data_IF_531159677992
#
_entry.id   IF_531159677992
#
_cell.length_a   1.000
_cell.length_b   1.000
_cell.length_c   1.000
_cell.angle_alpha   90.00
_cell.angle_beta   90.00
_cell.angle_gamma   90.00
#
_symmetry.space_group_name_H-M   'P 1'
#
loop_
_entity.id
_entity.type
_entity.pdbx_description
1 polymer ?
#
# COMPACT_ATOMS: atom_id res chain seq x y z
N UNK A 1 -9.01 -0.14 6.60
CA UNK A 1 -8.69 0.60 5.38
C UNK A 1 -10.60 0.73 4.84
N UNK A 2 -10.64 1.93 4.18
CA UNK A 2 -11.43 1.58 3.28
C UNK A 2 -12.17 0.28 2.07
N UNK A 3 -13.09 -0.12 2.11
CA UNK A 3 -13.09 -1.26 0.86
C UNK A 3 -12.70 -0.36 -0.54
N UNK A 4 -11.71 -1.03 -1.04
CA UNK A 4 -11.31 -0.79 -2.53
C UNK A 4 -12.88 -0.88 -3.51
N UNK A 5 -12.67 -0.08 -4.44
CA UNK A 5 -13.66 -0.18 -5.54
C UNK A 5 -14.02 -1.63 -5.85
N UNK A 6 -15.40 -1.65 -6.59
CA UNK A 6 -15.63 -2.91 -6.71
C UNK A 6 -15.16 -3.65 -7.58
N UNK A 7 -14.55 -5.08 -7.81
CA UNK A 7 -13.54 -5.39 -8.67
C UNK A 7 -12.40 -5.35 -8.66
N UNK A 8 -11.61 -4.57 -7.93
CA UNK A 8 -10.42 -3.65 -7.63
C UNK A 8 -9.90 -4.40 -5.96
N UNK A 9 -8.21 -4.10 -6.05
CA UNK A 9 -7.80 -4.58 -4.71
C UNK A 9 -6.91 -3.69 -4.64
N UNK A 10 -6.31 -3.45 -3.19
CA UNK A 10 -5.14 -2.70 -2.86
C UNK A 10 -4.09 -2.92 -3.42
N UNK A 11 -3.20 -2.53 -3.79
CA UNK A 11 -2.00 -2.58 -4.15
C UNK A 11 -0.86 -1.21 -3.50
N UNK A 12 0.17 -1.59 -2.50
CA UNK A 12 0.94 -0.81 -2.15
C UNK A 12 2.17 -0.19 -2.98
N UNK A 13 1.68 0.74 -2.90
CA UNK A 13 3.08 1.56 -4.44
C UNK A 13 4.29 2.44 -3.59
N UNK A 14 3.64 3.07 -2.44
CA UNK A 14 4.66 3.67 -1.59
C UNK A 14 4.51 3.21 -0.16
N UNK A 15 5.46 3.23 0.40
CA UNK A 15 5.52 3.16 2.14
C UNK A 15 6.89 3.28 2.51
N UNK A 16 6.63 4.52 3.22
CA UNK A 16 8.23 5.54 3.70
C UNK A 16 8.54 4.66 4.72
N UNK A 17 7.74 3.69 5.93
CA UNK A 17 8.49 2.63 6.80
C UNK A 17 9.34 1.23 5.74
N UNK A 18 9.35 1.23 4.91
CA UNK A 18 10.31 0.31 4.20
C UNK A 18 11.66 1.00 4.26
N UNK A 19 12.74 0.39 4.10
CA UNK A 19 14.01 0.69 3.22
C UNK A 19 14.15 0.61 2.17
N UNK A 20 14.69 1.13 1.03
CA UNK A 20 14.64 1.40 -0.65
C UNK A 20 15.27 -0.15 -0.26
N UNK A 21 15.24 -1.05 -1.62
CA UNK A 21 13.97 -0.45 -2.89
C UNK A 21 12.19 -0.63 -2.44
N UNK A 22 12.39 -0.94 -1.69
CA UNK A 22 10.76 -1.81 -1.05
C UNK A 22 9.89 -0.66 -0.58
N UNK A 23 10.69 1.05 -0.46
CA UNK A 23 9.58 1.99 -0.06
C UNK A 23 9.14 2.20 -1.10
N UNK A 24 9.23 1.88 -2.70
CA UNK A 24 8.60 2.63 -3.97
C UNK A 24 8.64 1.76 -4.79
N UNK A 25 7.81 0.87 -5.24
CA UNK A 25 7.34 -0.18 -6.17
C UNK A 25 6.24 0.08 -7.58
N UNK A 26 6.92 0.59 -8.23
CA UNK A 26 6.14 0.72 -9.31
C UNK A 26 4.60 0.09 -10.15
N UNK A 27 4.97 -0.65 -9.98
CA UNK A 27 4.11 -2.07 -10.38
C UNK A 27 2.73 -2.39 -9.15
N UNK A 28 3.04 -1.82 -7.78
CA UNK A 28 2.56 -2.09 -6.56
C UNK A 28 2.69 -3.65 -6.04
N UNK A 29 2.96 -3.53 -5.01
CA UNK A 29 2.77 -5.05 -4.12
C UNK A 29 1.19 -5.54 -3.39
N UNK A 30 0.65 -6.56 -4.23
CA UNK A 30 -0.96 -7.16 -3.57
C UNK A 30 -0.50 -7.56 -2.59
N UNK A 31 -1.71 -7.60 -1.38
CA UNK A 31 -1.66 -8.32 -0.71
C UNK A 31 -2.75 -7.63 0.64
N UNK A 32 -3.15 -6.37 0.10
CA UNK A 32 -3.38 -5.84 1.68
C UNK A 32 -4.92 -5.70 1.69
N UNK A 33 -5.11 -6.34 2.44
CA UNK A 33 -6.78 -7.49 2.98
C UNK A 33 -7.52 -5.90 3.46
N UNK A 34 -7.75 -6.12 4.73
CA UNK A 34 -8.68 -4.94 5.71
C UNK A 34 -7.79 -4.33 6.54
N UNK A 35 -6.68 -4.54 6.80
CA UNK A 35 -5.75 -4.02 8.04
C UNK A 35 -4.50 -3.87 6.96
N UNK A 36 -3.89 -2.63 7.83
CA UNK A 36 -2.30 -2.29 7.20
C UNK A 36 -1.74 -1.41 8.38
N UNK A 37 -0.40 -2.01 8.77
CA UNK A 37 0.39 -1.53 9.43
C UNK A 37 0.64 -0.15 9.19
N UNK A 38 0.84 1.03 9.73
CA UNK A 38 1.63 2.02 9.52
C UNK A 38 2.56 2.44 10.65
N UNK A 39 3.90 2.82 10.42
CA UNK A 39 4.65 2.97 11.60
C UNK A 39 4.25 5.03 11.86
N UNK A 40 4.80 5.60 12.97
CA UNK A 40 4.62 6.57 13.46
C UNK A 40 5.71 7.89 12.30
N UNK A 41 5.21 8.76 12.16
CA UNK A 41 5.81 9.22 10.94
C UNK A 41 6.36 8.85 9.53
N UNK A 42 5.37 7.96 9.44
CA UNK A 42 5.55 7.50 8.36
C UNK A 42 4.20 7.90 7.11
N UNK A 43 4.56 7.61 5.71
CA UNK A 43 3.37 7.40 4.41
C UNK A 43 3.15 6.95 3.85
N UNK A 44 1.56 6.24 3.51
CA UNK A 44 1.56 5.53 2.51
C UNK A 44 0.67 5.67 1.34
N UNK A 45 0.86 4.93 -0.15
CA UNK A 45 0.31 5.30 -1.33
C UNK A 45 -0.07 4.06 -1.80
N UNK A 46 -1.86 4.02 -1.74
CA UNK A 46 -2.52 2.62 -2.28
C UNK A 46 -3.28 3.26 -3.84
N UNK A 47 -2.75 2.29 -4.31
CA UNK A 47 -3.81 2.08 -5.61
C UNK A 47 -4.51 1.33 -6.23
N UNK A 48 -5.92 1.21 -6.21
CA UNK A 48 -7.07 0.51 -6.44
C UNK A 48 -6.72 0.43 -8.16
N UNK A 49 -6.06 -1.49 -7.63
CA UNK A 49 -5.98 -1.70 -9.37
C UNK A 49 -7.17 -3.44 -9.40
#
# INVERSE_FOLDING_TARGET
>A
MPSPPPNRRWFRVVDTNLASPDDFVPGGVPGISSTYNIAPYSSILLEAK
#
